data_IF_189677799496
#
_entry.id   IF_189677799496
#
_cell.length_a   1.000
_cell.length_b   1.000
_cell.length_c   1.000
_cell.angle_alpha   90.00
_cell.angle_beta   90.00
_cell.angle_gamma   90.00
#
_symmetry.space_group_name_H-M   'P 1'
#
loop_
_entity.id
_entity.type
_entity.pdbx_description
1 polymer ?
#
# COMPACT_ATOMS: atom_id res chain seq x y z
N UNK A 1 -35.30 -42.37 -0.92
CA UNK A 1 -35.96 -43.64 0.19
C UNK A 1 -34.93 -43.99 1.15
N UNK A 2 -34.88 -43.41 2.22
CA UNK A 2 -35.09 -44.22 3.39
C UNK A 2 -34.68 -45.14 3.76
N UNK A 3 -34.12 -45.75 5.04
CA UNK A 3 -34.40 -45.38 6.25
C UNK A 3 -33.16 -45.48 7.51
N UNK A 4 -33.31 -44.70 8.54
CA UNK A 4 -32.71 -44.80 9.47
C UNK A 4 -33.38 -46.05 10.18
N UNK A 5 -32.59 -46.88 11.26
CA UNK A 5 -32.98 -47.76 12.22
C UNK A 5 -32.16 -48.00 13.34
N UNK A 6 -32.71 -46.71 14.75
CA UNK A 6 -32.49 -47.03 16.08
C UNK A 6 -32.54 -47.88 16.62
N UNK A 7 -32.24 -48.65 17.35
CA UNK A 7 -33.01 -49.72 18.09
C UNK A 7 -32.06 -49.37 19.47
N UNK A 8 -32.74 -48.92 20.87
CA UNK A 8 -32.14 -48.88 22.20
C UNK A 8 -31.79 -51.24 22.93
N UNK A 9 -30.25 -50.80 23.53
CA UNK A 9 -30.95 -51.34 24.58
C UNK A 9 -30.51 -51.07 26.18
N UNK A 10 -30.99 -51.27 27.36
CA UNK A 10 -30.84 -50.75 28.28
C UNK A 10 -30.31 -51.60 29.32
N UNK A 11 -29.75 -50.97 30.16
CA UNK A 11 -29.42 -51.92 32.30
C UNK A 11 -28.63 -52.63 31.86
N UNK A 12 -27.21 -52.91 32.93
CA UNK A 12 -27.14 -52.58 34.28
C UNK A 12 -26.10 -52.23 34.91
N UNK A 13 -26.28 -51.63 35.97
CA UNK A 13 -25.05 -51.60 36.90
C UNK A 13 -25.06 -52.65 37.25
N UNK A 14 -23.33 -52.71 37.86
CA UNK A 14 -22.44 -53.21 39.00
C UNK A 14 -21.22 -52.27 39.23
N UNK A 15 -20.58 -51.78 40.35
CA UNK A 15 -19.81 -51.34 40.74
C UNK A 15 -18.49 -52.21 41.20
N UNK A 16 -17.33 -52.25 41.34
CA UNK A 16 -16.46 -52.55 41.92
C UNK A 16 -15.37 -51.62 41.84
N UNK A 17 -14.61 -50.99 42.84
CA UNK A 17 -13.52 -50.21 43.29
C UNK A 17 -12.25 -50.74 42.69
N UNK A 18 -11.16 -49.23 42.69
CA UNK A 18 -10.21 -49.70 43.00
C UNK A 18 -9.55 -48.18 43.00
N UNK A 19 -9.26 -47.59 44.38
CA UNK A 19 -8.50 -47.17 44.30
C UNK A 19 -6.56 -47.00 43.89
N UNK A 20 -6.49 -45.63 42.77
CA UNK A 20 -5.20 -45.62 42.38
C UNK A 20 -4.79 -44.15 42.38
N UNK A 21 -4.28 -43.51 43.44
CA UNK A 21 -3.91 -42.67 43.77
C UNK A 21 -2.99 -42.09 42.91
N UNK A 22 -3.29 -41.04 42.05
CA UNK A 22 -2.33 -40.94 40.79
C UNK A 22 -2.16 -39.21 40.63
N UNK A 23 -1.24 -38.96 41.49
CA UNK A 23 -0.38 -37.11 41.03
C UNK A 23 -0.56 -36.68 39.60
N UNK A 24 -1.96 -36.37 38.91
CA UNK A 24 -1.41 -35.38 37.89
C UNK A 24 -1.76 -34.02 38.10
N UNK A 25 -1.15 -33.20 37.41
CA UNK A 25 -0.84 -31.49 37.97
C UNK A 25 -2.11 -30.78 37.84
N UNK A 26 -2.48 -30.04 38.08
CA UNK A 26 -3.14 -28.66 38.10
C UNK A 26 -2.04 -27.93 36.48
N UNK A 27 -3.46 -29.08 35.32
CA UNK A 27 -2.91 -27.69 34.13
C UNK A 27 -3.76 -26.93 34.73
N UNK A 28 -2.92 -26.04 34.96
CA UNK A 28 -3.13 -24.24 34.99
C UNK A 28 -4.17 -23.83 33.42
N UNK A 29 -5.33 -24.48 33.27
CA UNK A 29 -6.02 -23.57 32.42
C UNK A 29 -5.85 -22.39 32.16
N UNK A 30 -5.13 -22.21 31.17
CA UNK A 30 -4.12 -20.51 30.87
C UNK A 30 -5.77 -20.24 29.99
N UNK A 31 -6.48 -19.03 31.04
CA UNK A 31 -7.58 -18.68 30.98
C UNK A 31 -7.85 -18.14 29.51
N UNK A 32 -7.50 -18.49 28.26
CA UNK A 32 -7.63 -17.68 27.36
C UNK A 32 -8.37 -16.21 27.60
N UNK A 33 -7.49 -15.55 27.69
CA UNK A 33 -8.52 -13.81 27.88
C UNK A 33 -9.40 -13.72 26.99
N UNK A 34 -10.72 -13.64 26.45
CA UNK A 34 -11.47 -13.00 25.72
C UNK A 34 -11.74 -11.83 26.39
N UNK A 35 -11.08 -10.88 25.60
CA UNK A 35 -10.93 -9.77 25.08
C UNK A 35 -11.71 -9.68 23.09
N UNK A 36 -12.67 -8.97 23.42
CA UNK A 36 -12.91 -8.30 21.88
C UNK A 36 -11.79 -8.23 21.12
N UNK A 37 -11.02 -8.52 20.67
CA UNK A 37 -9.32 -8.96 20.03
C UNK A 37 -9.57 -8.13 19.49
N UNK A 38 -8.68 -7.02 18.91
CA UNK A 38 -7.64 -6.54 17.95
C UNK A 38 -6.93 -7.86 17.70
N UNK A 39 -6.72 -7.75 15.88
CA UNK A 39 -5.50 -8.72 15.97
C UNK A 39 -5.26 -7.91 14.18
N UNK A 40 -3.67 -8.52 14.28
CA UNK A 40 -2.79 -7.90 12.68
C UNK A 40 -2.40 -9.17 12.09
N UNK A 41 -2.52 -8.80 10.84
CA UNK A 41 -1.76 -10.15 10.02
C UNK A 41 -1.86 -9.31 8.99
N UNK A 42 -0.79 -9.85 7.91
CA UNK A 42 -0.03 -10.17 6.62
C UNK A 42 -0.29 -11.18 6.03
N UNK A 43 -1.00 -10.93 4.73
CA UNK A 43 -0.84 -12.22 3.04
C UNK A 43 -0.23 -12.07 2.30
N UNK A 44 0.81 -10.84 2.64
CA UNK A 44 1.69 -10.75 1.60
C UNK A 44 3.86 -11.11 1.84
N UNK A 45 3.84 -11.66 1.09
CA UNK A 45 5.38 -12.49 1.32
C UNK A 45 6.57 -10.96 1.40
N UNK A 46 6.93 -11.01 2.38
CA UNK A 46 8.10 -10.16 3.23
C UNK A 46 7.56 -8.88 3.67
N UNK A 47 6.18 -8.72 4.41
CA UNK A 47 5.51 -7.92 4.70
C UNK A 47 5.09 -8.31 5.78
N UNK A 48 5.81 -8.11 7.15
CA UNK A 48 5.14 -8.99 8.40
C UNK A 48 4.00 -7.70 9.26
N UNK A 49 3.36 -8.38 9.98
CA UNK A 49 2.14 -7.51 10.88
C UNK A 49 1.86 -8.03 11.85
N UNK A 50 2.41 -7.39 12.58
CA UNK A 50 2.17 -7.77 14.60
C UNK A 50 2.01 -6.99 15.74
N UNK A 51 1.49 -7.30 16.32
CA UNK A 51 1.11 -6.81 17.56
C UNK A 51 1.92 -6.20 18.48
N UNK A 52 1.93 -5.01 18.79
CA UNK A 52 3.33 -4.15 19.68
C UNK A 52 2.68 -3.03 20.29
N UNK A 53 2.80 -2.62 21.61
CA UNK A 53 2.74 -2.05 22.45
C UNK A 53 3.95 -0.74 22.68
N UNK A 54 4.86 -0.72 21.54
CA UNK A 54 5.99 0.03 22.27
C UNK A 54 7.09 -0.03 20.95
N UNK A 55 7.52 1.17 20.54
CA UNK A 55 8.50 1.61 19.80
C UNK A 55 10.14 1.77 20.30
N UNK A 56 11.33 1.16 19.52
CA UNK A 56 12.24 1.36 20.27
C UNK A 56 12.80 2.22 19.88
N UNK A 57 13.92 2.88 20.03
CA UNK A 57 14.79 4.18 19.79
C UNK A 57 15.06 3.46 18.23
N UNK A 58 14.83 4.61 17.05
CA UNK A 58 15.54 4.51 15.99
C UNK A 58 16.58 4.23 15.96
N UNK A 59 17.09 3.25 15.00
CA UNK A 59 18.71 3.09 14.77
C UNK A 59 19.63 4.32 14.50
N UNK A 60 20.81 4.33 14.69
CA UNK A 60 21.90 5.58 14.28
C UNK A 60 21.63 6.00 12.45
N UNK A 61 21.29 5.20 11.76
CA UNK A 61 21.15 5.24 10.62
C UNK A 61 20.19 6.63 10.15
N UNK A 62 18.77 7.09 10.75
CA UNK A 62 18.27 7.19 11.04
C UNK A 62 18.46 8.99 10.92
N UNK A 63 19.43 8.93 11.59
CA UNK A 63 20.09 11.12 11.00
C UNK A 63 19.92 10.94 9.72
N UNK A 64 20.44 10.43 8.76
CA UNK A 64 20.54 10.87 7.41
C UNK A 64 18.88 11.10 6.83
N UNK A 65 18.10 11.29 7.46
CA UNK A 65 17.15 11.63 7.18
C UNK A 65 17.01 12.94 7.12
N UNK A 66 18.15 13.79 7.55
CA UNK A 66 17.94 15.30 7.20
C UNK A 66 18.37 15.78 5.84
N UNK A 67 18.86 14.91 5.24
CA UNK A 67 18.92 14.86 3.93
C UNK A 67 18.03 14.20 2.62
N UNK A 68 16.79 14.27 3.34
CA UNK A 68 15.65 13.54 2.73
C UNK A 68 14.84 14.43 2.58
N UNK A 69 14.49 15.52 3.12
CA UNK A 69 13.88 16.30 3.73
C UNK A 69 12.26 16.84 2.48
N UNK A 70 12.48 16.14 1.20
CA UNK A 70 11.49 15.68 0.39
C UNK A 70 10.76 14.90 0.79
N UNK A 71 10.74 13.46 1.33
CA UNK A 71 10.22 12.59 2.21
C UNK A 71 9.58 12.59 3.29
N UNK A 72 10.74 13.28 4.06
CA UNK A 72 10.45 13.56 5.45
C UNK A 72 9.37 14.55 6.07
N UNK A 73 8.76 14.44 6.53
CA UNK A 73 7.52 14.96 6.77
C UNK A 73 7.85 15.57 8.36
N UNK A 74 7.35 16.89 8.96
CA UNK A 74 7.02 17.13 9.84
C UNK A 74 5.83 16.56 10.59
N UNK A 75 5.54 16.07 11.82
CA UNK A 75 4.49 15.22 11.93
C UNK A 75 3.89 16.02 12.49
N UNK A 76 2.34 16.20 12.86
CA UNK A 76 1.45 17.21 12.78
C UNK A 76 0.71 16.19 13.74
N UNK A 77 0.18 14.78 13.89
CA UNK A 77 -0.48 14.06 14.68
C UNK A 77 0.37 13.87 16.23
N UNK A 78 -0.37 13.48 17.32
CA UNK A 78 0.27 13.10 18.45
C UNK A 78 1.32 11.56 18.06
N UNK A 79 0.67 10.55 17.31
CA UNK A 79 1.36 9.49 17.53
C UNK A 79 2.72 9.47 16.12
N UNK A 80 2.62 10.46 15.59
CA UNK A 80 3.96 10.71 14.33
C UNK A 80 4.82 11.57 14.79
N UNK A 81 4.21 12.29 16.27
CA UNK A 81 4.93 13.09 17.07
C UNK A 81 5.99 12.32 17.84
N UNK A 82 5.12 11.17 18.40
CA UNK A 82 5.87 10.33 19.85
C UNK A 82 6.83 9.40 18.72
N UNK A 83 6.40 9.12 17.35
CA UNK A 83 7.73 8.27 16.32
C UNK A 83 8.53 9.78 16.18
N UNK A 84 8.42 10.36 15.63
CA UNK A 84 9.68 11.33 16.06
C UNK A 84 10.51 11.98 16.95
N UNK A 85 9.95 11.45 18.48
CA UNK A 85 10.64 11.61 19.32
C UNK A 85 11.29 10.34 19.82
N UNK A 86 11.18 9.78 19.05
CA UNK A 86 12.04 8.02 19.33
C UNK A 86 13.61 8.30 18.07
N UNK A 87 13.18 9.48 17.59
CA UNK A 87 14.26 9.55 16.45
C UNK A 87 14.21 9.04 14.75
N UNK A 88 12.80 8.35 14.59
CA UNK A 88 12.45 8.08 13.30
C UNK A 88 12.07 9.18 12.88
N UNK A 89 12.31 9.00 11.10
CA UNK A 89 12.20 9.77 10.08
C UNK A 89 10.87 9.95 9.60
N UNK A 90 9.55 10.45 9.86
CA UNK A 90 8.14 10.06 9.74
C UNK A 90 8.09 10.07 7.95
N UNK A 91 7.27 9.63 7.55
CA UNK A 91 7.19 9.45 6.00
C UNK A 91 5.85 10.48 5.66
N UNK A 92 4.57 9.68 6.49
CA UNK A 92 3.21 10.13 5.87
C UNK A 92 2.40 9.52 7.63
N UNK A 93 1.39 10.69 7.51
CA UNK A 93 0.40 10.24 8.81
C UNK A 93 -1.07 10.17 8.14
N UNK A 94 -1.45 8.96 8.47
CA UNK A 94 -3.31 8.81 7.43
C UNK A 94 -3.79 8.53 8.63
N UNK A 95 -5.76 8.75 8.64
CA UNK A 95 -6.41 8.04 9.23
C UNK A 95 -6.68 6.55 8.45
N UNK A 96 -6.70 5.56 9.42
CA UNK A 96 -7.16 4.22 8.89
C UNK A 96 -8.49 4.13 10.05
N UNK A 97 -9.37 4.42 9.26
CA UNK A 97 -11.09 4.48 10.24
C UNK A 97 -10.89 4.89 11.00
N UNK A 98 -10.69 3.92 12.52
CA UNK A 98 -10.84 4.55 14.27
C UNK A 98 -9.07 4.67 14.10
N UNK A 99 -8.23 4.37 13.64
CA UNK A 99 -7.04 4.37 13.70
C UNK A 99 -5.80 5.66 13.57
N UNK A 100 -4.91 5.80 13.28
CA UNK A 100 -3.99 6.84 12.96
C UNK A 100 -2.57 5.52 12.35
N UNK A 101 -2.54 5.67 11.47
CA UNK A 101 -1.20 4.83 10.58
C UNK A 101 -0.30 6.29 10.62
N UNK A 102 1.00 5.65 10.72
CA UNK A 102 2.53 6.76 10.82
C UNK A 102 2.91 4.98 9.86
N UNK A 103 3.48 5.73 8.88
CA UNK A 103 4.74 5.11 8.16
C UNK A 103 6.06 6.12 8.67
N UNK A 104 7.01 5.45 8.71
CA UNK A 104 8.17 5.76 9.14
C UNK A 104 9.73 5.12 9.07
N UNK A 105 11.00 5.43 8.95
CA UNK A 105 12.09 4.44 8.34
C UNK A 105 13.03 4.96 9.65
N UNK A 106 13.92 4.10 9.08
CA UNK A 106 15.08 4.17 10.23
C UNK A 106 16.75 4.83 9.12
N UNK A 107 16.36 4.56 8.04
CA UNK A 107 17.74 4.86 6.97
C UNK A 107 17.03 5.21 5.70
N UNK A 108 18.14 6.91 5.29
CA UNK A 108 17.29 7.59 4.08
C UNK A 108 18.50 7.18 3.27
N UNK A 109 19.20 7.12 2.01
CA UNK A 109 20.36 7.14 1.19
C UNK A 109 19.67 8.21 0.21
N UNK A 110 19.96 9.09 0.11
CA UNK A 110 19.99 10.24 -0.80
C UNK A 110 20.72 10.02 -2.52
N UNK A 111 20.25 10.80 -3.26
CA UNK A 111 20.64 10.42 -4.36
C UNK A 111 20.32 11.28 -5.67
N UNK A 112 20.73 11.37 -7.21
CA UNK A 112 20.49 12.18 -8.03
C UNK A 112 18.91 12.62 -8.04
N UNK A 113 19.40 14.46 -8.33
CA UNK A 113 18.05 15.21 -8.56
C UNK A 113 16.99 15.19 -7.67
N UNK A 114 17.56 15.14 -6.17
CA UNK A 114 16.53 15.17 -4.86
C UNK A 114 15.86 13.90 -4.27
N UNK A 115 15.77 12.62 -5.33
CA UNK A 115 15.14 11.21 -5.01
C UNK A 115 16.12 10.84 -3.70
N UNK A 116 15.29 9.90 -2.87
CA UNK A 116 16.53 9.84 -1.94
C UNK A 116 15.15 8.05 -1.67
N UNK A 117 16.45 6.87 -1.52
CA UNK A 117 16.00 6.21 -1.30
C UNK A 117 15.46 5.20 0.08
N UNK A 118 14.72 4.61 0.53
CA UNK A 118 13.89 4.47 2.18
C UNK A 118 14.43 3.00 2.31
N UNK A 119 15.36 2.47 3.69
CA UNK A 119 15.24 1.25 4.10
C UNK A 119 15.03 1.54 5.87
N UNK A 120 14.66 0.21 6.31
CA UNK A 120 14.23 0.08 7.42
C UNK A 120 12.78 0.67 7.82
N UNK A 121 11.89 0.70 6.83
CA UNK A 121 10.59 0.93 6.60
C UNK A 121 9.96 0.19 7.51
N UNK A 122 8.47 1.24 8.10
CA UNK A 122 7.32 0.41 8.81
C UNK A 122 6.36 1.37 8.67
N UNK A 123 5.18 0.70 9.39
CA UNK A 123 4.05 1.30 9.33
C UNK A 123 3.13 0.79 10.97
N UNK A 124 3.69 2.05 11.77
CA UNK A 124 2.99 1.85 12.91
C UNK A 124 1.12 2.70 12.81
N UNK A 125 0.17 1.29 13.58
CA UNK A 125 -0.80 2.16 13.83
C UNK A 125 -1.27 1.91 15.38
N UNK A 126 -1.94 2.95 15.06
CA UNK A 126 -2.35 3.61 17.45
C UNK A 126 -3.80 3.67 17.01
N UNK A 127 -4.46 3.54 18.19
CA UNK A 127 -5.49 3.60 18.58
C UNK A 127 -5.34 4.20 20.10
N UNK A 128 -6.13 5.24 20.28
CA UNK A 128 -6.02 6.21 21.29
C UNK A 128 -4.81 6.71 21.32
N UNK A 129 -4.03 7.26 20.28
CA UNK A 129 -2.48 7.07 20.60
C UNK A 129 -1.70 6.03 21.32
N UNK A 130 -2.48 4.72 21.68
CA UNK A 130 -1.47 3.58 21.97
C UNK A 130 -0.74 3.11 21.00
N UNK A 131 0.50 2.65 20.23
CA UNK A 131 0.69 1.69 19.79
C UNK A 131 -0.53 0.18 19.78
N UNK A 132 -0.33 -0.26 18.60
CA UNK A 132 -1.00 -1.60 18.66
C UNK A 132 -0.84 -2.75 17.53
N UNK A 133 0.10 -1.47 16.58
CA UNK A 133 0.48 -2.83 15.43
C UNK A 133 1.95 -2.46 14.53
N UNK A 134 2.52 -2.70 14.44
CA UNK A 134 3.48 -2.45 13.49
C UNK A 134 3.51 -3.73 12.10
N UNK A 135 3.58 -2.85 10.91
CA UNK A 135 3.53 -3.59 9.78
C UNK A 135 5.36 -3.36 9.45
N UNK A 136 5.85 -4.24 8.87
CA UNK A 136 7.64 -4.24 8.25
C UNK A 136 8.15 -5.68 7.45
N UNK A 137 9.17 -5.15 7.05
CA UNK A 137 9.71 -5.59 6.02
C UNK A 137 10.23 -6.84 6.81
N UNK A 138 9.74 -8.22 6.31
CA UNK A 138 10.14 -9.11 6.98
C UNK A 138 11.90 -9.60 7.13
N UNK A 139 12.87 -10.14 7.41
CA UNK A 139 13.74 -10.62 7.56
C UNK A 139 14.03 -11.88 6.08
N UNK A 140 15.12 -10.80 5.22
CA UNK A 140 15.03 -11.09 4.10
C UNK A 140 14.23 -10.76 2.73
N UNK A 141 13.28 -9.85 3.19
CA UNK A 141 12.73 -9.55 2.08
C UNK A 141 13.32 -8.50 0.99
N UNK A 142 13.14 -8.64 0.06
CA UNK A 142 13.92 -7.50 -0.92
C UNK A 142 13.54 -5.75 -1.16
N UNK A 143 12.53 -6.24 -0.36
CA UNK A 143 11.79 -4.68 -0.05
C UNK A 143 11.61 -3.99 1.13
N UNK A 144 11.81 -2.87 1.30
CA UNK A 144 11.75 -1.96 2.67
C UNK A 144 9.92 -1.10 2.27
N UNK A 145 9.65 -0.91 3.54
CA UNK A 145 8.51 0.40 3.30
C UNK A 145 9.00 1.74 3.16
N UNK A 146 8.11 2.52 2.12
CA UNK A 146 8.58 3.71 2.21
C UNK A 146 7.92 4.48 2.57
N UNK A 147 6.43 4.66 2.43
CA UNK A 147 5.56 5.55 2.71
C UNK A 147 4.21 4.67 2.52
N UNK A 148 2.98 5.84 2.94
CA UNK A 148 1.51 5.24 2.96
C UNK A 148 1.14 6.16 2.11
N UNK A 149 -0.03 5.67 1.16
CA UNK A 149 -1.00 6.60 0.91
C UNK A 149 -2.34 6.18 0.72
N UNK A 150 -3.75 7.33 0.92
CA UNK A 150 -4.68 7.08 1.10
C UNK A 150 -5.43 6.50 -0.27
N UNK A 151 -6.13 5.02 0.15
CA UNK A 151 -7.31 5.04 -0.68
C UNK A 151 -8.56 4.98 -0.30
N UNK A 152 -9.25 4.79 -0.97
CA UNK A 152 -11.25 4.92 -0.93
C UNK A 152 -11.40 4.19 0.36
N UNK A 153 -10.86 2.70 0.29
CA UNK A 153 -10.87 1.55 1.58
C UNK A 153 -10.19 1.40 1.87
N UNK A 154 -9.29 2.00 2.61
CA UNK A 154 -7.99 1.90 3.52
C UNK A 154 -6.62 2.47 3.01
N UNK A 155 -5.62 2.11 2.96
CA UNK A 155 -4.24 2.30 2.76
C UNK A 155 -3.40 1.95 1.81
N UNK A 156 -2.55 2.41 1.02
CA UNK A 156 -1.60 1.76 0.11
C UNK A 156 -0.32 2.15 0.83
N UNK A 157 0.52 0.42 0.41
CA UNK A 157 1.94 0.63 1.34
C UNK A 157 2.52 0.54 -0.35
N UNK A 158 3.50 1.61 0.10
CA UNK A 158 4.90 1.88 -0.86
C UNK A 158 6.21 1.24 -0.57
N UNK A 159 6.81 0.99 -1.51
CA UNK A 159 8.37 0.45 -1.25
C UNK A 159 8.94 1.64 -0.56
N UNK A 160 10.18 1.11 -0.63
CA UNK A 160 11.26 2.54 -0.51
C UNK A 160 12.26 3.14 -1.50
N UNK A 161 11.90 2.01 -2.60
CA UNK A 161 12.48 2.58 -3.93
C UNK A 161 12.64 3.81 -4.36
N UNK A 162 13.96 4.34 -4.86
CA UNK A 162 14.10 5.63 -5.52
C UNK A 162 13.00 5.97 -6.45
N UNK A 163 12.10 5.27 -6.92
CA UNK A 163 10.56 5.40 -7.59
C UNK A 163 9.50 4.41 -6.75
N UNK A 164 9.04 4.72 -5.81
CA UNK A 164 8.61 4.32 -5.06
C UNK A 164 7.46 2.85 -6.15
N UNK A 165 7.43 2.02 -5.88
CA UNK A 165 6.18 0.97 -5.89
C UNK A 165 5.52 0.57 -4.88
N UNK A 166 4.09 0.43 -5.47
CA UNK A 166 2.82 -0.38 -4.51
C UNK A 166 3.30 -1.54 -4.05
N UNK A 167 3.12 -2.42 -2.92
CA UNK A 167 3.56 -3.10 -2.60
C UNK A 167 2.68 -4.24 -1.56
N UNK A 168 1.57 -3.52 -1.07
CA UNK A 168 0.51 -3.80 -0.75
C UNK A 168 -0.35 -2.86 -0.59
N UNK A 169 -1.77 -3.24 0.03
CA UNK A 169 -3.36 -2.30 0.83
C UNK A 169 -3.53 -3.06 2.04
N UNK A 170 -3.33 -2.13 2.89
CA UNK A 170 -3.51 -1.86 4.68
C UNK A 170 -5.34 -1.29 4.81
N UNK A 171 -5.81 -2.32 5.25
CA UNK A 171 -7.36 -2.01 5.48
C UNK A 171 -7.80 -2.81 7.03
N UNK A 172 -8.95 -1.96 7.58
CA UNK A 172 -9.63 -2.37 8.87
C UNK A 172 -10.77 -3.59 8.43
N UNK A 173 -10.59 -4.82 8.73
CA UNK A 173 -11.87 -5.33 8.64
C UNK A 173 -12.69 -6.14 9.60
N UNK A 174 -13.82 -5.99 9.34
CA UNK A 174 -14.65 -6.52 10.95
C UNK A 174 -14.70 -5.54 11.74
N UNK A 175 -14.50 -3.91 11.71
CA UNK A 175 -13.93 -3.48 12.41
C UNK A 175 -12.75 -3.22 13.49
N UNK A 176 -11.67 -4.59 13.40
CA UNK A 176 -10.93 -4.77 14.46
C UNK A 176 -9.88 -5.76 14.04
N UNK A 177 -9.84 -6.25 12.78
CA UNK A 177 -8.97 -6.83 12.15
C UNK A 177 -8.08 -5.97 11.10
N UNK A 178 -6.98 -5.38 11.53
CA UNK A 178 -5.75 -5.01 10.69
C UNK A 178 -5.08 -5.65 9.84
N UNK A 179 -5.23 -5.87 8.29
CA UNK A 179 -4.84 -6.78 7.58
C UNK A 179 -4.20 -6.03 6.20
N UNK A 180 -3.33 -6.57 6.29
CA UNK A 180 -2.32 -5.98 4.72
C UNK A 180 -2.47 -7.28 3.89
N UNK A 181 -3.00 -7.05 2.50
CA UNK A 181 -3.36 -7.69 1.62
C UNK A 181 -3.13 -7.09 0.42
N UNK A 182 -2.73 -8.01 -0.98
CA UNK A 182 -2.10 -7.85 -1.72
C UNK A 182 -2.37 -6.34 -2.68
N UNK A 183 -2.24 -5.89 -3.20
CA UNK A 183 -2.73 -4.46 -4.32
C UNK A 183 -4.05 -5.34 -4.93
N UNK A 184 -5.43 -4.58 -4.46
CA UNK A 184 -6.36 -5.21 -4.89
C UNK A 184 -6.34 -4.73 -6.72
N UNK A 185 -7.05 -5.32 -7.34
CA UNK A 185 -7.05 -5.86 -8.88
C UNK A 185 -7.81 -4.67 -9.67
N UNK A 186 -8.63 -3.64 -9.22
CA UNK A 186 -9.36 -2.95 -9.17
C UNK A 186 -8.61 -1.86 -7.84
N UNK A 187 -8.70 -0.11 -8.74
CA UNK A 187 -8.98 0.58 -7.30
C UNK A 187 -10.46 1.30 -7.38
N UNK A 188 -11.06 1.71 -6.47
CA UNK A 188 -12.24 2.85 -6.44
C UNK A 188 -11.88 4.01 -6.26
N UNK A 189 -12.40 4.74 -7.77
CA UNK A 189 -11.99 6.20 -7.13
C UNK A 189 -13.19 7.07 -7.70
N UNK A 190 -12.77 8.66 -7.28
CA UNK A 190 -14.21 9.65 -6.67
C UNK A 190 -15.46 8.89 -6.12
N UNK A 191 -15.37 8.42 -4.87
CA UNK A 191 -16.44 7.49 -4.50
C UNK A 191 -16.72 6.51 -4.86
N UNK A 192 -16.41 5.79 -5.78
CA UNK A 192 -16.71 4.71 -6.41
C UNK A 192 -17.55 4.61 -7.95
N UNK A 193 -17.14 5.95 -8.19
CA UNK A 193 -17.71 6.38 -9.67
C UNK A 193 -16.39 5.95 -10.89
N UNK A 194 -15.52 5.55 -10.19
CA UNK A 194 -14.54 4.96 -11.17
C UNK A 194 -13.81 3.88 -10.58
N UNK A 195 -13.54 2.76 -11.65
CA UNK A 195 -12.49 1.81 -11.71
C UNK A 195 -11.64 2.05 -12.27
N UNK A 196 -10.55 1.47 -11.54
CA UNK A 196 -8.94 2.38 -12.26
C UNK A 196 -7.97 0.90 -11.95
N UNK A 197 -8.16 -0.33 -13.11
CA UNK A 197 -7.78 -1.54 -12.97
C UNK A 197 -5.51 -1.37 -12.69
N UNK A 198 -5.96 -2.29 -12.11
CA UNK A 198 -4.24 -2.38 -11.00
C UNK A 198 -3.48 -2.23 -12.51
N UNK A 199 -3.03 -1.02 -13.10
CA UNK A 199 -1.84 -1.05 -13.80
C UNK A 199 -0.70 -0.44 -13.70
N UNK A 200 0.14 -0.86 -12.59
CA UNK A 200 1.53 -0.82 -11.82
C UNK A 200 2.59 -1.95 -12.62
N UNK A 201 3.27 -1.48 -12.72
CA UNK A 201 4.39 -2.04 -13.74
C UNK A 201 4.02 -2.85 -14.58
N UNK A 202 3.18 -2.36 -15.54
CA UNK A 202 2.45 -3.17 -16.63
C UNK A 202 3.31 -1.62 -17.93
N UNK A 203 3.67 -1.88 -18.97
CA UNK A 203 3.99 -1.02 -20.00
C UNK A 203 2.40 -0.41 -20.20
N UNK A 204 3.15 0.98 -20.90
CA UNK A 204 2.03 1.39 -21.02
C UNK A 204 0.40 1.31 -22.04
N UNK A 205 1.40 0.79 -23.24
CA UNK A 205 0.57 0.02 -24.26
C UNK A 205 -0.40 -0.78 -23.75
N UNK A 206 -0.14 -1.69 -22.90
CA UNK A 206 -0.92 -2.82 -21.82
C UNK A 206 -1.80 -2.19 -20.36
N UNK A 207 -1.02 -1.02 -19.93
CA UNK A 207 -1.99 -0.31 -18.82
C UNK A 207 -3.12 0.10 -19.82
N UNK A 208 -2.97 0.83 -20.82
CA UNK A 208 -3.84 1.66 -21.50
C UNK A 208 -4.75 0.70 -22.55
N UNK A 209 -4.70 -0.94 -22.54
CA UNK A 209 -5.67 -1.67 -22.69
C UNK A 209 -7.24 -1.97 -21.87
N UNK A 210 -6.20 -2.06 -21.26
CA UNK A 210 -6.89 -2.28 -19.21
C UNK A 210 -7.78 -0.71 -18.86
N UNK A 211 -7.29 -0.09 -19.26
CA UNK A 211 -8.17 0.99 -18.82
C UNK A 211 -9.20 1.59 -19.90
N UNK A 212 -8.75 1.35 -21.10
CA UNK A 212 -10.11 1.53 -22.15
C UNK A 212 -11.07 0.50 -21.93
N UNK A 213 -10.69 -0.86 -21.35
CA UNK A 213 -11.17 -1.70 -21.06
C UNK A 213 -12.79 -1.71 -19.71
N UNK A 214 -12.22 -0.62 -18.94
CA UNK A 214 -12.78 0.03 -18.10
C UNK A 214 -13.73 0.95 -17.96
N UNK A 215 -13.65 1.67 -19.56
CA UNK A 215 -13.70 3.06 -19.93
C UNK A 215 -13.28 4.31 -19.79
N UNK A 216 -12.46 4.10 -19.76
CA UNK A 216 -11.09 5.38 -19.14
C UNK A 216 -10.80 6.04 -21.00
N UNK A 217 -11.13 6.86 -21.69
CA UNK A 217 -10.93 7.38 -22.72
C UNK A 217 -9.50 8.26 -23.10
N UNK A 218 -8.71 7.77 -23.93
CA UNK A 218 -6.96 8.26 -23.97
C UNK A 218 -7.51 10.34 -24.43
N UNK A 219 -6.79 10.98 -23.70
CA UNK A 219 -7.17 12.11 -24.08
C UNK A 219 -5.26 12.78 -24.88
N UNK A 220 -5.78 12.96 -26.19
CA UNK A 220 -5.03 13.15 -27.38
C UNK A 220 -4.27 14.30 -26.88
N UNK A 221 -3.02 14.21 -27.41
CA UNK A 221 -2.40 15.15 -26.83
C UNK A 221 -2.57 16.61 -28.58
N UNK A 222 -2.94 17.68 -28.21
CA UNK A 222 -3.04 18.87 -28.59
C UNK A 222 -1.81 19.43 -29.56
N UNK A 223 -0.60 18.65 -28.86
CA UNK A 223 0.40 19.65 -29.46
C UNK A 223 1.10 19.01 -30.87
N UNK A 224 1.75 19.35 -32.11
CA UNK A 224 2.13 19.11 -32.74
C UNK A 224 3.00 18.85 -32.24
N UNK A 225 3.30 17.09 -32.43
CA UNK A 225 4.89 16.92 -32.05
C UNK A 225 5.77 16.58 -32.89
N UNK A 226 5.53 16.87 -34.35
CA UNK A 226 5.95 16.71 -35.49
C UNK A 226 6.85 17.68 -35.67
N UNK A 227 6.53 19.14 -35.30
CA UNK A 227 6.96 20.25 -35.31
C UNK A 227 8.42 20.66 -34.73
N UNK A 228 8.82 20.10 -33.29
CA UNK A 228 9.63 19.74 -33.16
C UNK A 228 10.18 18.62 -32.35
N UNK A 229 11.17 17.49 -33.16
CA UNK A 229 11.13 16.32 -32.74
C UNK A 229 12.56 16.10 -31.68
N UNK A 230 13.22 17.57 -31.79
CA UNK A 230 14.28 17.26 -30.59
C UNK A 230 13.99 17.60 -29.38
N UNK A 231 12.87 18.39 -28.85
CA UNK A 231 12.13 18.37 -27.87
C UNK A 231 10.93 17.65 -27.40
N UNK A 232 10.29 17.01 -28.32
CA UNK A 232 9.32 15.95 -27.91
C UNK A 232 9.56 14.72 -28.71
N UNK A 233 10.55 14.20 -28.81
CA UNK A 233 11.23 13.09 -29.23
C UNK A 233 10.86 11.43 -28.88
N UNK A 234 10.25 11.92 -27.23
CA UNK A 234 9.99 10.42 -26.79
C UNK A 234 8.16 10.36 -26.91
N UNK A 235 7.84 11.70 -27.18
CA UNK A 235 6.17 11.75 -26.77
C UNK A 235 5.95 11.46 -28.08
N UNK A 236 6.59 12.10 -29.66
CA UNK A 236 6.60 11.64 -30.59
C UNK A 236 7.13 9.95 -31.25
N UNK A 237 7.56 9.41 -30.56
CA UNK A 237 7.80 7.99 -30.64
C UNK A 237 6.68 7.36 -30.28
N UNK A 238 6.44 7.40 -28.91
CA UNK A 238 5.32 7.13 -28.44
C UNK A 238 3.46 7.65 -29.50
N UNK A 239 3.92 8.85 -29.92
CA UNK A 239 2.35 8.66 -30.64
C UNK A 239 2.81 7.92 -32.02
N UNK A 240 3.42 7.70 -32.92
CA UNK A 240 3.79 7.42 -34.15
C UNK A 240 3.19 5.64 -33.41
N UNK A 241 3.23 5.13 -32.52
CA UNK A 241 3.10 3.83 -32.08
C UNK A 241 1.30 3.69 -31.60
N UNK A 242 0.77 4.87 -31.58
CA UNK A 242 -0.76 5.11 -31.62
C UNK A 242 -1.09 5.81 -30.22
N UNK A 243 0.40 5.92 -29.05
CA UNK A 243 0.03 6.23 -27.93
C UNK A 243 -0.44 7.43 -28.01
N UNK A 244 -1.60 8.27 -28.16
CA UNK A 244 -1.82 9.41 -28.44
C UNK A 244 -2.47 10.11 -27.30
N UNK A 245 -2.53 9.87 -26.09
CA UNK A 245 -2.30 10.25 -24.91
C UNK A 245 -0.98 10.80 -24.00
N UNK A 246 -0.09 10.80 -24.62
CA UNK A 246 1.33 10.84 -24.21
C UNK A 246 1.19 12.66 -23.67
N UNK A 247 1.45 13.19 -22.67
CA UNK A 247 1.23 14.74 -22.82
C UNK A 247 2.78 15.56 -22.67
N UNK A 248 3.67 14.94 -21.60
CA UNK A 248 4.95 15.33 -22.11
C UNK A 248 5.81 14.02 -21.38
N UNK A 249 7.15 14.18 -21.52
CA UNK A 249 8.34 13.16 -21.21
C UNK A 249 9.50 14.22 -20.36
N UNK A 250 9.75 13.90 -18.87
CA UNK A 250 10.79 14.69 -18.66
C UNK A 250 12.47 13.81 -19.13
N UNK A 251 13.43 14.63 -19.14
CA UNK A 251 15.15 14.45 -19.59
C UNK A 251 15.70 14.34 -18.21
N UNK A 252 14.49 13.75 -17.18
CA UNK A 252 15.68 13.73 -15.36
C UNK A 252 16.13 12.74 -15.54
N UNK A 253 16.35 11.44 -16.76
CA UNK A 253 17.41 10.21 -16.67
C UNK A 253 16.33 9.33 -15.59
N UNK A 254 15.00 9.68 -15.70
CA UNK A 254 14.17 8.70 -15.06
C UNK A 254 13.19 8.40 -16.14
N UNK A 255 12.91 9.29 -17.45
CA UNK A 255 12.32 9.30 -18.51
C UNK A 255 11.07 9.60 -17.45
N UNK A 256 10.07 9.95 -16.85
CA UNK A 256 9.10 9.71 -16.80
C UNK A 256 8.11 10.28 -17.79
N UNK A 257 7.34 9.89 -18.23
CA UNK A 257 6.21 10.04 -18.54
C UNK A 257 4.36 10.71 -18.32
N UNK A 258 4.39 11.90 -18.65
CA UNK A 258 2.63 11.84 -18.48
C UNK A 258 1.78 11.33 -19.14
N UNK A 259 0.13 10.66 -18.73
CA UNK A 259 -0.73 10.32 -19.84
C UNK A 259 -1.77 10.66 -19.34
N UNK A 260 -3.11 11.35 -20.02
CA UNK A 260 -4.04 11.44 -19.11
C UNK A 260 -5.39 10.67 -20.05
N UNK A 261 -6.45 10.41 -19.01
CA UNK A 261 -7.92 9.70 -19.79
C UNK A 261 -8.69 10.51 -19.23
N UNK A 262 -9.99 9.97 -19.74
CA UNK A 262 -11.27 10.98 -19.26
C UNK A 262 -12.47 9.72 -18.70
N UNK A 263 -13.31 9.47 -17.97
CA UNK A 263 -14.43 9.37 -18.09
C UNK A 263 -15.38 9.97 -17.09
N UNK A 264 -16.44 10.37 -17.87
CA UNK A 264 -17.59 10.94 -17.57
C UNK A 264 -16.92 12.74 -16.82
N UNK A 265 -16.59 12.88 -15.41
CA UNK A 265 -16.52 13.74 -14.99
C UNK A 265 -15.33 13.55 -13.93
N UNK A 266 -14.87 12.89 -14.69
CA UNK A 266 -13.39 12.20 -14.11
C UNK A 266 -12.33 12.51 -15.01
N UNK A 267 -11.08 12.76 -14.23
CA UNK A 267 -9.98 12.76 -15.19
C UNK A 267 -8.48 11.96 -14.67
N UNK A 268 -7.57 11.01 -15.44
CA UNK A 268 -7.25 10.04 -14.86
C UNK A 268 -5.93 10.35 -15.32
N UNK A 269 -4.63 10.64 -14.44
CA UNK A 269 -3.39 11.01 -14.85
C UNK A 269 -2.77 9.71 -14.49
N UNK A 270 -2.15 8.99 -15.29
CA UNK A 270 -0.96 8.17 -15.59
C UNK A 270 0.73 8.59 -15.58
N UNK A 271 1.26 8.34 -15.01
CA UNK A 271 2.34 8.11 -15.13
C UNK A 271 3.65 7.17 -14.67
N UNK A 272 4.36 7.05 -16.15
CA UNK A 272 5.51 5.78 -16.22
C UNK A 272 6.52 6.16 -16.20
N UNK A 273 7.63 5.19 -16.01
CA UNK A 273 9.01 5.65 -15.83
C UNK A 273 9.87 4.88 -16.80
N UNK A 274 11.33 5.12 -17.20
CA UNK A 274 12.07 4.15 -17.93
C UNK A 274 12.16 4.93 -19.46
N UNK A 275 12.95 3.56 -19.98
CA UNK A 275 13.47 4.19 -21.24
C UNK A 275 12.75 3.08 -22.58
N UNK A 276 12.37 3.60 -23.20
CA UNK A 276 11.96 2.27 -24.21
C UNK A 276 10.88 2.38 -24.87
N UNK A 277 10.49 1.27 -25.73
CA UNK A 277 9.08 1.80 -26.68
C UNK A 277 7.90 1.95 -25.82
N UNK A 278 7.64 1.54 -24.82
CA UNK A 278 6.42 1.15 -24.05
C UNK A 278 7.11 1.50 -22.19
N UNK A 279 7.10 2.71 -21.84
CA UNK A 279 7.35 2.62 -20.35
C UNK A 279 6.72 2.07 -19.22
N UNK A 280 7.09 1.70 -18.31
CA UNK A 280 5.96 0.73 -17.13
C UNK A 280 5.54 2.11 -16.14
N UNK A 281 3.84 1.93 -16.15
CA UNK A 281 3.37 2.55 -15.11
C UNK A 281 4.11 2.65 -14.02
N UNK A 282 4.09 3.95 -13.00
CA UNK A 282 4.71 3.69 -11.83
C UNK A 282 3.78 4.63 -10.49
N UNK A 283 2.62 5.31 -11.91
CA UNK A 283 1.94 5.70 -10.63
C UNK A 283 0.33 6.25 -11.61
N UNK A 284 -0.42 6.47 -10.64
CA UNK A 284 -1.53 7.60 -11.21
C UNK A 284 -2.05 8.13 -10.48
N UNK A 285 -4.04 9.07 -10.88
CA UNK A 285 -3.93 9.90 -9.86
C UNK A 285 -5.67 10.30 -10.50
N UNK A 286 -6.36 10.72 -9.89
CA UNK A 286 -7.87 10.38 -10.34
C UNK A 286 -8.14 11.94 -9.82
N UNK A 287 -8.58 13.04 -11.04
CA UNK A 287 -9.13 14.08 -10.25
C UNK A 287 -10.53 13.79 -10.52
N UNK A 288 -11.66 14.40 -9.36
CA UNK A 288 -13.12 13.96 -9.33
C UNK A 288 -14.16 14.78 -9.44
N UNK A 289 -13.41 15.85 -10.03
CA UNK A 289 -13.97 17.14 -11.07
C UNK A 289 -13.38 17.97 -11.65
N UNK A 290 -14.10 18.72 -12.76
CA UNK A 290 -13.55 19.52 -13.89
C UNK A 290 -12.13 20.57 -13.24
N UNK A 291 -12.41 21.06 -12.34
CA UNK A 291 -11.91 22.28 -12.16
C UNK A 291 -10.31 21.80 -11.89
N UNK A 292 -9.99 20.54 -11.35
CA UNK A 292 -8.65 20.01 -11.22
C UNK A 292 -8.02 19.25 -12.54
N UNK A 293 -8.56 19.25 -13.72
CA UNK A 293 -8.08 18.63 -14.69
C UNK A 293 -7.31 19.44 -15.48
N UNK A 294 -6.00 18.48 -16.13
CA UNK A 294 -5.19 18.86 -16.86
C UNK A 294 -5.86 19.60 -17.87
N UNK A 295 -4.89 20.75 -17.59
CA UNK A 295 -4.98 22.08 -18.95
C UNK A 295 -3.88 21.78 -19.59
N UNK A 296 -4.00 21.23 -21.09
CA UNK A 296 -2.91 21.02 -22.05
C UNK A 296 -2.52 22.09 -22.12
N UNK A 297 -1.05 22.03 -22.02
CA UNK A 297 0.29 23.22 -22.67
C UNK A 297 0.09 23.02 -23.80
#
# INVERSE_FOLDING_TARGET
>A
MLFQTRTHFSKYRLALGLLLVGFSGWSAHAQQANGDGFSAKSDVAGIEFITLDHLPKAPASASSQEECTTLVITPKTTSGQAVAALGWGVTAELPLGPYQAVSFAGQFDPATSGTCEVDKGNVAIFQDQKLIALAYAGKGSKQTIGTISALQDGLRVWDGGLVGSPVADLHVRDGHLLQITAIAAEDLVCAGQGKVPNVYGKPIDKARQALGSSGWEPLKNPKDLAADEVQYGQELALSRRGIVEVDSCSGTGFNFCGFYYRKGDMELSVTTVGEGDFPAVVDYHAACDQTHWHQPD
#
